data_IF_895481247677
#
_entry.id   IF_895481247677
#
_cell.length_a   1.000
_cell.length_b   1.000
_cell.length_c   1.000
_cell.angle_alpha   90.00
_cell.angle_beta   90.00
_cell.angle_gamma   90.00
#
_symmetry.space_group_name_H-M   'P 1'
#
loop_
_entity.id
_entity.type
_entity.pdbx_description
1 polymer ?
#
# COMPACT_ATOMS: atom_id res chain seq x y z
N UNK A 1 -4.99 7.33 12.88
CA UNK A 1 -5.85 8.42 12.73
C UNK A 1 -7.51 7.80 12.58
N UNK A 2 -8.06 6.92 11.76
CA UNK A 2 -9.13 6.60 11.56
C UNK A 2 -9.49 5.57 13.50
N UNK A 3 -8.50 5.34 14.04
CA UNK A 3 -8.54 4.84 15.57
C UNK A 3 -8.96 5.51 16.84
N UNK A 4 -8.83 7.05 16.11
CA UNK A 4 -9.17 8.43 17.27
C UNK A 4 -10.73 8.99 16.53
N UNK A 5 -11.11 8.88 15.66
CA UNK A 5 -12.70 9.49 15.21
C UNK A 5 -13.40 8.62 16.28
N UNK A 6 -13.66 10.17 16.88
CA UNK A 6 -15.06 9.19 18.03
C UNK A 6 -16.32 8.84 17.54
N UNK A 7 -17.18 7.67 17.67
CA UNK A 7 -18.38 7.51 16.95
C UNK A 7 -17.92 6.11 15.84
N UNK A 8 -16.98 6.16 15.34
CA UNK A 8 -16.61 5.08 14.05
C UNK A 8 -16.63 3.71 14.75
N UNK A 9 -17.53 3.12 14.02
CA UNK A 9 -17.71 1.65 14.69
C UNK A 9 -16.13 0.90 14.35
N UNK A 10 -15.80 -0.24 15.08
CA UNK A 10 -14.86 -1.13 15.22
C UNK A 10 -14.20 -1.44 13.73
N UNK A 11 -15.24 -2.03 13.44
CA UNK A 11 -15.08 -2.76 12.02
C UNK A 11 -14.56 -1.54 11.06
N UNK A 12 -15.19 -0.42 10.89
CA UNK A 12 -15.03 0.76 10.19
C UNK A 12 -13.50 0.99 10.20
N UNK A 13 -13.19 1.16 11.61
CA UNK A 13 -11.67 1.81 12.14
C UNK A 13 -10.70 0.79 11.26
N UNK A 14 -10.79 -1.05 11.26
CA UNK A 14 -10.30 -1.90 10.89
C UNK A 14 -10.01 -1.76 9.32
N UNK A 15 -11.35 -1.50 8.91
CA UNK A 15 -11.22 -1.50 7.17
C UNK A 15 -10.71 0.04 6.74
N UNK A 16 -10.86 0.87 7.23
CA UNK A 16 -9.33 2.10 6.96
C UNK A 16 -8.41 1.87 7.10
N UNK A 17 -7.44 0.92 8.42
CA UNK A 17 -6.66 0.60 8.40
C UNK A 17 -6.15 -0.49 7.53
N UNK A 18 -6.36 -1.32 7.19
CA UNK A 18 -6.42 -2.49 6.30
C UNK A 18 -6.11 -1.46 4.94
N UNK A 19 -7.68 -1.30 4.57
CA UNK A 19 -6.85 -0.25 3.04
C UNK A 19 -5.75 0.64 2.74
N UNK A 20 -5.51 1.14 3.82
CA UNK A 20 -4.46 1.92 4.30
C UNK A 20 -3.09 1.59 4.03
N UNK A 21 -3.07 0.55 4.55
CA UNK A 21 -1.73 -0.83 4.75
C UNK A 21 -2.10 -1.39 3.22
N UNK A 22 -2.45 -1.99 2.60
CA UNK A 22 -2.68 -2.69 1.47
C UNK A 22 -2.69 -1.78 0.50
N UNK A 23 -2.99 -0.66 0.27
CA UNK A 23 -3.06 0.34 -1.21
C UNK A 23 -1.73 1.44 -1.00
N UNK A 24 -1.16 1.23 0.42
CA UNK A 24 0.03 2.57 0.22
C UNK A 24 1.02 2.32 -0.46
N UNK A 25 1.40 0.72 -0.72
CA UNK A 25 2.54 0.27 -1.31
C UNK A 25 2.24 0.61 -2.89
N UNK A 26 0.98 0.59 -3.64
CA UNK A 26 0.58 0.40 -4.62
C UNK A 26 0.93 2.22 -5.64
N UNK A 27 1.64 3.08 -4.93
CA UNK A 27 1.27 4.35 -5.69
C UNK A 27 2.65 5.06 -5.35
N UNK A 28 3.69 5.24 -6.39
CA UNK A 28 4.69 6.16 -6.61
C UNK A 28 4.18 7.31 -5.86
N UNK A 29 3.28 8.18 -5.29
CA UNK A 29 3.02 9.12 -5.05
C UNK A 29 2.49 9.05 -3.55
N UNK A 30 1.61 8.20 -2.89
CA UNK A 30 1.17 8.16 -1.57
C UNK A 30 2.46 7.83 -0.65
N UNK A 31 3.65 8.36 -0.96
CA UNK A 31 4.85 7.96 0.50
C UNK A 31 6.02 8.61 -0.49
N UNK A 32 6.42 9.55 0.40
CA UNK A 32 7.53 10.30 0.22
C UNK A 32 9.23 9.25 -0.52
N UNK A 33 9.28 8.19 0.49
CA UNK A 33 10.02 7.12 0.01
C UNK A 33 10.00 6.92 -1.27
N UNK A 34 8.68 6.43 -1.69
CA UNK A 34 8.72 5.80 -2.95
C UNK A 34 9.46 7.19 -4.28
N UNK A 35 8.88 8.19 -4.49
CA UNK A 35 9.91 9.10 -5.25
C UNK A 35 11.76 9.21 -4.81
N UNK A 36 12.22 8.97 -3.48
CA UNK A 36 13.25 8.59 -3.45
C UNK A 36 13.93 7.59 -3.73
N UNK A 37 13.38 6.31 -3.76
CA UNK A 37 13.77 4.85 -4.12
C UNK A 37 14.09 4.79 -5.54
N UNK A 38 13.02 5.47 -6.33
CA UNK A 38 12.90 5.82 -7.79
C UNK A 38 13.77 6.93 -7.99
N UNK A 39 14.80 7.99 -7.90
CA UNK A 39 15.72 8.88 -7.59
C UNK A 39 17.36 8.38 -7.40
N UNK A 40 17.40 7.14 -6.69
CA UNK A 40 18.03 6.60 -6.19
C UNK A 40 18.30 5.46 -7.17
N UNK A 41 17.50 4.48 -7.26
CA UNK A 41 17.46 3.60 -8.35
C UNK A 41 17.58 3.74 -9.57
N UNK A 42 16.45 4.75 -10.25
CA UNK A 42 16.88 5.10 -11.79
C UNK A 42 17.75 5.21 -12.57
N UNK A 43 19.00 5.60 -12.18
CA UNK A 43 20.52 5.30 -13.04
C UNK A 43 20.61 3.95 -12.82
N UNK A 44 20.22 2.84 -12.56
CA UNK A 44 19.94 1.37 -12.94
C UNK A 44 19.57 0.77 -13.72
N UNK A 45 18.20 1.93 -14.20
CA UNK A 45 16.95 1.19 -14.72
C UNK A 45 16.86 1.90 -16.44
N UNK A 46 18.34 1.82 -16.99
CA UNK A 46 18.45 2.85 -18.03
C UNK A 46 17.76 4.10 -18.47
N UNK A 47 17.09 4.97 -17.59
CA UNK A 47 17.03 6.06 -17.53
C UNK A 47 15.64 6.40 -16.71
N UNK A 48 15.39 5.54 -15.67
CA UNK A 48 14.04 5.78 -15.45
C UNK A 48 13.54 4.24 -15.07
N UNK A 49 12.29 4.39 -14.23
CA UNK A 49 11.83 2.69 -13.68
C UNK A 49 10.39 3.33 -14.60
N UNK A 50 9.63 2.29 -15.78
CA UNK A 50 8.22 2.27 -16.32
C UNK A 50 7.16 2.22 -15.14
N UNK A 51 6.36 3.23 -14.81
CA UNK A 51 4.92 3.58 -13.77
C UNK A 51 3.71 1.92 -14.48
N UNK A 52 4.34 1.57 -15.14
CA UNK A 52 3.06 0.54 -15.68
C UNK A 52 3.73 -0.92 -14.85
N UNK A 53 5.13 -0.89 -15.36
CA UNK A 53 5.78 -2.15 -14.61
C UNK A 53 5.86 -2.10 -13.07
N UNK A 54 5.88 -0.96 -12.88
CA UNK A 54 5.56 -1.10 -10.83
C UNK A 54 4.44 -0.79 -10.42
N UNK A 55 3.43 -0.93 -11.18
CA UNK A 55 2.11 -0.89 -11.12
C UNK A 55 1.63 -2.40 -10.92
N UNK A 56 2.02 -2.74 -12.14
CA UNK A 56 1.67 -4.71 -12.51
C UNK A 56 2.44 -5.42 -10.78
N UNK A 57 3.77 -4.80 -11.06
CA UNK A 57 4.93 -5.60 -9.50
C UNK A 57 4.01 -5.45 -8.45
N UNK A 58 3.58 -4.01 -8.47
CA UNK A 58 2.96 -3.93 -7.07
C UNK A 58 1.46 -4.59 -6.84
N UNK A 59 1.04 -5.18 -7.96
CA UNK A 59 -0.26 -6.32 -7.61
C UNK A 59 0.09 -7.27 -6.56
N UNK A 60 1.21 -8.12 -6.98
CA UNK A 60 1.48 -9.43 -6.11
C UNK A 60 1.40 -8.99 -4.46
N UNK A 61 1.92 -7.97 -3.96
CA UNK A 61 2.45 -7.22 -2.93
C UNK A 61 0.89 -7.17 -2.13
N UNK A 62 0.51 -6.33 -3.39
CA UNK A 62 -1.18 -5.98 -2.67
C UNK A 62 -2.28 -6.51 -2.17
N UNK A 63 -2.58 -7.74 -3.46
CA UNK A 63 -3.22 -8.83 -3.31
C UNK A 63 -2.79 -9.78 -2.18
N UNK A 64 -1.30 -9.98 -1.78
CA UNK A 64 -0.85 -10.94 -0.29
C UNK A 64 -1.02 -9.88 0.79
N UNK A 65 -1.31 -8.61 1.18
CA UNK A 65 -1.63 -7.88 1.76
C UNK A 65 -3.21 -8.11 2.18
N UNK A 66 -3.71 -7.55 0.71
CA UNK A 66 -5.08 -7.77 0.66
C UNK A 66 -5.91 -9.28 1.64
N UNK A 67 -5.42 -10.58 1.37
CA UNK A 67 -5.18 -11.63 1.64
C UNK A 67 -5.01 -11.91 3.26
N UNK A 68 -4.15 -10.93 3.78
CA UNK A 68 -3.57 -10.97 5.48
C UNK A 68 -4.14 -10.27 5.73
N UNK A 69 -5.35 -9.29 5.51
CA UNK A 69 -6.41 -8.25 6.30
C UNK A 69 -7.64 -8.48 5.94
N UNK A 70 -7.69 -9.10 5.15
CA UNK A 70 -9.36 -9.37 4.59
C UNK A 70 -9.64 -10.52 4.07
N UNK A 71 -8.81 -11.65 4.06
CA UNK A 71 -8.76 -13.20 3.58
C UNK A 71 -8.72 -14.12 4.46
N UNK A 72 -8.03 -13.50 5.51
CA UNK A 72 -7.94 -14.05 6.74
C UNK A 72 -8.81 -13.73 7.68
N UNK A 73 -9.74 -14.73 8.37
CA UNK A 73 -10.88 -14.27 9.53
C UNK A 73 -9.70 -14.10 10.63
N UNK A 74 -9.65 -12.79 11.21
CA UNK A 74 -9.04 -12.59 12.01
C UNK A 74 -10.00 -13.13 13.08
N UNK A 75 -9.10 -13.90 13.90
CA UNK A 75 -9.55 -14.99 15.75
C UNK A 75 -9.72 -13.77 15.71
N UNK A 76 -10.93 -12.72 16.17
CA UNK A 76 -11.36 -11.95 17.37
C UNK A 76 -11.98 -12.91 18.34
#
# INVERSE_FOLDING_TARGET
LATLVPGLADSAKYAVVAGAVTGGGLTVIANAPNPAGQSILGRFFGGGVSPAKLAICALIPTIIMGICFMGIPTIG
#
